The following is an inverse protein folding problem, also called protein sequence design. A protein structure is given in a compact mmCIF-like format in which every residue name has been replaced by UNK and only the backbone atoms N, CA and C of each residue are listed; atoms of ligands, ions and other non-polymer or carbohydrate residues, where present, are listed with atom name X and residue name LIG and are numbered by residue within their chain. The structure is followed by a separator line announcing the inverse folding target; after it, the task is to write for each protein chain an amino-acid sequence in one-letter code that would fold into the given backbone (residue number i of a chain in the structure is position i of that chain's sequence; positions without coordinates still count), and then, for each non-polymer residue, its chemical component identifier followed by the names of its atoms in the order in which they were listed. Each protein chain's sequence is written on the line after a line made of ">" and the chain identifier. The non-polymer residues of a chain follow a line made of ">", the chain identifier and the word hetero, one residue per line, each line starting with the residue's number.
data_IF_911869988220
#
_entry.id   IF_911869988220
#
_cell.length_a   1.000
_cell.length_b   1.000
_cell.length_c   1.000
_cell.angle_alpha   90.00
_cell.angle_beta   90.00
_cell.angle_gamma   90.00
#
_symmetry.space_group_name_H-M   'P 1'
#
loop_
_entity.id
_entity.type
_entity.pdbx_description
1 polymer ?
#
# COMPACT_ATOMS: atom_id res chain seq x y z
N UNK A 1 -4.13 11.35 9.18
CA UNK A 1 -3.37 11.07 10.02
C UNK A 1 -2.22 9.97 8.72
N UNK A 2 -0.73 10.34 8.41
CA UNK A 2 0.05 9.14 8.12
C UNK A 2 -0.30 7.77 8.50
N UNK A 3 -0.54 7.04 7.16
CA UNK A 3 -1.39 5.89 7.42
C UNK A 3 0.08 5.05 7.70
N UNK A 4 -0.06 4.11 8.66
CA UNK A 4 0.99 3.29 9.64
C UNK A 4 1.38 2.59 8.64
N UNK A 5 0.72 2.31 7.56
CA UNK A 5 2.00 1.61 6.25
C UNK A 5 2.70 1.94 5.63
N UNK A 6 2.79 3.34 5.34
CA UNK A 6 3.56 4.04 4.72
C UNK A 6 4.86 4.39 5.16
N UNK A 7 5.40 3.89 6.20
CA UNK A 7 6.68 3.87 6.51
C UNK A 7 7.02 1.83 6.21
N UNK A 8 6.04 1.21 6.44
CA UNK A 8 6.53 0.00 6.17
C UNK A 8 6.53 -0.40 4.74
N UNK A 9 6.31 0.32 4.07
CA UNK A 9 6.23 -0.03 2.25
C UNK A 9 7.49 0.74 1.67
N UNK A 10 8.02 1.90 2.84
CA UNK A 10 9.28 2.44 2.42
C UNK A 10 10.49 1.58 2.67
N UNK A 11 10.41 0.79 4.09
CA UNK A 11 11.13 0.20 3.96
C UNK A 11 11.36 -1.01 3.44
N UNK A 12 9.62 -1.93 2.86
CA UNK A 12 10.21 -2.93 1.91
C UNK A 12 10.30 -2.85 0.58
N UNK A 13 10.97 -1.35 -0.18
CA UNK A 13 11.39 -1.30 -1.12
C UNK A 13 12.26 -1.03 -1.50
N UNK A 14 13.29 -1.31 -0.40
CA UNK A 14 14.93 -0.64 -0.13
C UNK A 14 14.96 -2.57 0.04
N UNK A 15 14.73 -3.30 -0.18
CA UNK A 15 14.90 -4.68 0.02
C UNK A 15 15.02 -5.75 -1.36
N UNK A 16 15.81 -6.74 -1.50
CA UNK A 16 16.18 -7.10 -2.50
C UNK A 16 14.81 -8.13 -3.20
N UNK A 17 14.88 -7.41 -4.63
CA UNK A 17 13.45 -8.06 -5.12
C UNK A 17 13.11 -9.43 -5.16
N UNK A 18 13.66 -10.39 -4.86
CA UNK A 18 13.31 -11.70 -4.27
C UNK A 18 12.64 -11.97 -3.17
N UNK A 19 13.21 -10.73 -2.07
CA UNK A 19 12.55 -11.10 -0.75
C UNK A 19 10.85 -9.88 -0.24
N UNK A 20 11.00 -9.55 -1.69
CA UNK A 20 9.73 -8.24 -1.60
C UNK A 20 8.43 -8.69 -1.46
N UNK A 21 8.26 -10.50 -2.44
CA UNK A 21 6.51 -10.69 -2.53
C UNK A 21 6.51 -11.48 -0.92
N UNK A 22 7.74 -12.26 -0.39
CA UNK A 22 7.08 -12.96 0.90
C UNK A 22 6.99 -12.03 2.41
N UNK A 23 7.64 -10.64 2.21
CA UNK A 23 7.64 -9.71 3.29
C UNK A 23 6.35 -9.05 3.11
N UNK A 24 6.33 -8.79 1.70
CA UNK A 24 4.13 -8.07 1.46
C UNK A 24 3.54 -9.24 1.58
N UNK A 25 3.58 -10.36 1.39
CA UNK A 25 2.56 -11.24 1.89
C UNK A 25 2.23 -11.65 3.42
N UNK A 26 3.71 -11.03 4.43
CA UNK A 26 3.66 -11.34 5.97
C UNK A 26 3.05 -10.05 6.25
N UNK A 27 3.05 -8.38 5.63
CA UNK A 27 2.95 -7.64 5.97
C UNK A 27 1.31 -7.08 5.80
N UNK A 28 1.08 -8.06 4.89
CA UNK A 28 -0.34 -8.04 4.50
C UNK A 28 -1.17 -8.41 5.08
N UNK A 29 -0.97 -9.99 5.40
CA UNK A 29 -1.48 -11.07 6.80
C UNK A 29 -1.13 -10.22 8.17
N UNK A 30 -0.41 -9.17 8.49
CA UNK A 30 -0.59 -8.71 9.78
C UNK A 30 -1.35 -7.67 9.80
N UNK A 31 -1.66 -6.55 8.58
CA UNK A 31 -2.30 -5.28 9.09
C UNK A 31 -4.04 -6.22 8.54
N UNK A 32 -4.76 -7.01 8.00
CA UNK A 32 -5.56 -7.25 7.46
C UNK A 32 -5.77 -8.05 8.25
N UNK A 33 -5.62 -9.41 9.01
CA UNK A 33 -5.62 -10.31 10.06
C UNK A 33 -6.05 -11.29 9.30
N UNK A 34 -7.19 -11.89 9.78
CA UNK A 34 -7.71 -13.20 9.34
C UNK A 34 -8.63 -12.85 8.47
N UNK A 35 -8.07 -13.77 6.79
CA UNK A 35 -9.23 -12.82 6.02
C UNK A 35 -10.51 -13.93 6.05
N UNK A 36 -11.37 -13.12 6.10
CA UNK A 36 -12.96 -13.15 6.39
C UNK A 36 -13.47 -14.31 4.84
N UNK A 37 -14.51 -14.94 5.20
CA UNK A 37 -15.47 -15.51 4.18
C UNK A 37 -16.07 -14.06 3.53
N UNK A 38 -16.71 -14.69 2.34
CA UNK A 38 -17.38 -13.38 1.69
C UNK A 38 -18.81 -13.75 2.78
N UNK A 39 -19.57 -14.74 2.69
CA UNK A 39 -19.99 -14.23 3.94
C UNK A 39 -20.15 -13.51 4.83
N UNK A 40 -18.82 -13.26 5.56
CA UNK A 40 -18.76 -12.77 6.76
C UNK A 40 -18.18 -11.10 6.53
N UNK A 41 -17.98 -11.03 4.70
CA UNK A 41 -17.67 -9.93 4.58
C UNK A 41 -19.11 -9.22 4.36
N UNK A 42 -19.97 -10.01 3.68
CA UNK A 42 -21.10 -9.41 3.11
C UNK A 42 -22.38 -8.65 5.01
N UNK A 43 -22.26 -9.56 5.79
CA UNK A 43 -23.07 -9.22 6.76
C UNK A 43 -22.76 -8.42 7.43
N UNK A 44 -20.75 -7.82 7.73
CA UNK A 44 -19.96 -6.29 7.99
C UNK A 44 -19.97 -5.65 7.06
N UNK A 45 -20.68 -5.48 5.88
CA UNK A 45 -19.94 -4.52 4.98
C UNK A 45 -19.78 -2.84 5.11
N UNK A 46 -20.55 -2.43 5.76
CA UNK A 46 -20.55 -1.43 6.31
C UNK A 46 -19.68 -1.12 7.37
N UNK A 47 -19.10 -1.61 8.59
CA UNK A 47 -18.08 -1.82 9.25
C UNK A 47 -16.86 -1.91 8.84
N UNK A 48 -16.94 -3.05 7.60
CA UNK A 48 -15.53 -3.00 6.65
C UNK A 48 -15.15 -1.89 5.82
N UNK A 49 -16.31 -1.17 5.40
CA UNK A 49 -16.01 0.30 4.36
C UNK A 49 -15.54 1.04 5.16
N UNK A 50 -16.38 1.76 6.39
CA UNK A 50 -16.38 2.59 7.19
C UNK A 50 -14.48 2.45 7.63
N UNK A 51 -13.92 1.24 8.03
CA UNK A 51 -13.18 0.70 8.64
C UNK A 51 -11.62 1.06 7.53
N UNK A 52 -11.92 0.66 6.47
CA UNK A 52 -11.29 0.68 5.15
C UNK A 52 -10.71 2.40 5.06
N UNK A 53 -12.04 3.34 4.85
CA UNK A 53 -11.73 4.87 5.06
C UNK A 53 -11.19 5.02 6.23
N UNK A 54 -11.22 4.49 7.48
CA UNK A 54 -9.95 4.79 8.28
C UNK A 54 -8.55 4.32 8.31
N UNK A 55 -8.15 3.70 7.18
CA UNK A 55 -7.02 3.21 6.65
C UNK A 55 -6.89 1.65 7.42
N UNK A 56 -7.88 0.83 7.61
CA UNK A 56 -8.06 -0.53 8.31
C UNK A 56 -8.13 -1.37 7.05
N UNK A 57 -7.00 -1.96 6.45
CA UNK A 57 -7.69 -2.82 4.96
C UNK A 57 -8.21 -4.25 5.75
N UNK A 58 -8.67 -4.80 4.91
CA UNK A 58 -8.98 -6.62 5.25
C UNK A 58 -9.41 -7.08 4.26
N UNK A 59 -8.96 -8.54 4.38
CA UNK A 59 -8.82 -9.45 3.93
C UNK A 59 -10.15 -10.75 3.59
N UNK A 60 -10.26 -10.51 2.07
CA UNK A 60 -11.72 -11.35 2.15
C UNK A 60 -10.75 -12.69 1.27
N UNK A 61 -11.19 -13.90 1.58
CA UNK A 61 -11.09 -14.97 0.85
C UNK A 61 -12.61 -15.24 0.09
N UNK A 62 -12.07 -15.43 -1.46
CA UNK A 62 -13.03 -15.56 -2.59
C UNK A 62 -12.18 -16.63 -3.30
N UNK A 63 -13.46 -17.94 -3.26
CA UNK A 63 -12.68 -19.45 -3.68
C UNK A 63 -11.21 -19.86 -3.21
N UNK A 64 -10.58 -19.74 -4.30
CA UNK A 64 -8.76 -19.89 -3.93
C UNK A 64 -7.98 -18.92 -3.40
N UNK A 65 -8.48 -17.29 -3.58
CA UNK A 65 -7.72 -16.49 -3.46
C UNK A 65 -8.24 -15.43 -2.73
N UNK A 66 -7.46 -14.32 -2.67
CA UNK A 66 -7.31 -13.47 -1.24
C UNK A 66 -7.80 -11.57 -2.09
N UNK A 67 -8.59 -11.29 -1.54
CA UNK A 67 -8.82 -9.93 -2.28
C UNK A 67 -8.67 -9.15 -0.89
N UNK A 68 -8.26 -7.88 -1.26
CA UNK A 68 -7.81 -6.67 -0.03
C UNK A 68 -9.04 -5.70 -0.71
N UNK A 69 -10.02 -5.48 0.71
CA UNK A 69 -10.48 -4.34 0.97
C UNK A 69 -9.91 -3.10 1.78
N UNK A 70 -9.85 -1.92 0.85
CA UNK A 70 -9.42 -1.12 1.29
C UNK A 70 -9.74 0.78 0.95
N UNK A 71 -9.47 1.88 1.40
CA UNK A 71 -9.90 3.03 0.68
C UNK A 71 -9.03 3.19 -0.63
N UNK A 72 -10.04 4.08 -1.22
CA UNK A 72 -8.90 4.72 -2.71
C UNK A 72 -8.09 5.52 -2.70
N UNK A 73 -8.22 6.42 -1.53
CA UNK A 73 -6.95 7.21 -1.00
C UNK A 73 -5.75 6.57 -0.62
N UNK A 74 -5.60 5.03 0.02
CA UNK A 74 -4.65 4.45 0.40
C UNK A 74 -4.16 3.70 -0.59
N UNK A 75 -5.00 2.94 -1.59
CA UNK A 75 -4.82 2.69 -2.82
C UNK A 75 -3.60 3.52 -3.78
N UNK A 76 -4.08 4.94 -4.51
CA UNK A 76 -3.78 5.77 -4.78
C UNK A 76 -2.24 6.47 -3.94
N UNK A 77 -2.35 6.05 -2.56
CA UNK A 77 -0.93 6.58 -1.98
C UNK A 77 0.18 5.34 -2.29
N UNK A 78 -0.53 4.33 -2.23
CA UNK A 78 0.54 3.21 -2.56
C UNK A 78 1.10 3.09 -4.16
N UNK A 79 0.12 3.69 -5.16
CA UNK A 79 0.42 3.77 -6.65
C UNK A 79 1.15 5.12 -6.74
N UNK A 80 1.06 6.19 -6.24
CA UNK A 80 1.35 7.47 -6.78
C UNK A 80 2.66 7.55 -5.98
N UNK A 81 2.92 7.14 -4.76
CA UNK A 81 4.39 7.32 -3.89
C UNK A 81 5.37 6.61 -4.97
N UNK A 82 4.72 5.53 -5.44
CA UNK A 82 6.07 4.78 -6.42
C UNK A 82 6.22 5.84 -7.67
N UNK A 83 5.31 6.30 -8.49
CA UNK A 83 5.48 7.72 -9.16
C UNK A 83 6.20 9.02 -8.61
N UNK A 84 6.01 9.10 -7.50
CA UNK A 84 7.41 10.48 -6.63
C UNK A 84 8.58 9.49 -6.59
N UNK A 85 9.07 8.45 -6.21
CA UNK A 85 10.05 8.05 -5.43
C UNK A 85 10.52 8.09 -7.45
N UNK A 86 10.25 7.40 -8.23
CA UNK A 86 10.77 7.38 -9.98
C UNK A 86 10.77 8.76 -10.32
N UNK A 87 10.08 9.67 -9.94
CA UNK A 87 10.26 10.64 -10.71
C UNK A 87 11.12 11.40 -9.54
N UNK A 88 11.27 11.44 -8.34
CA UNK A 88 12.70 11.84 -7.81
C UNK A 88 13.96 11.24 -8.23
N UNK A 89 13.99 10.12 -8.34
CA UNK A 89 15.15 9.36 -8.81
C UNK A 89 15.86 9.60 -10.16
N UNK A 90 14.36 10.35 -11.34
CA UNK A 90 14.51 10.71 -12.79
C UNK A 90 15.71 12.28 -12.31
N UNK A 91 14.83 12.56 -11.61
CA UNK A 91 15.41 14.68 -11.41
C UNK A 91 16.86 14.40 -10.43
N UNK A 92 17.16 12.97 -9.58
CA UNK A 92 18.89 12.92 -9.58
C UNK A 92 19.60 12.78 -10.87
N UNK A 93 19.02 12.34 -11.64
CA UNK A 93 19.51 12.08 -13.39
C UNK A 93 20.07 12.98 -14.05
N UNK A 94 19.56 14.11 -13.96
CA UNK A 94 19.16 15.61 -14.66
C UNK A 94 20.48 16.00 -14.30
N UNK A 95 21.37 16.85 -15.10
CA UNK A 95 22.31 17.37 -14.60
C UNK A 95 22.18 18.62 -14.23
N UNK A 96 22.20 18.96 -12.88
CA UNK A 96 21.29 20.42 -12.10
C UNK A 96 22.26 21.65 -13.15
N UNK A 97 20.98 22.47 -13.86
CA UNK A 97 21.38 23.76 -14.19
C UNK A 97 21.36 24.64 -12.89
N UNK A 98 22.86 25.05 -12.96
CA UNK A 98 23.92 26.13 -12.27
C UNK A 98 22.72 27.31 -13.08
N UNK A 99 22.00 27.91 -12.08
CA UNK A 99 21.25 29.11 -12.65
C UNK A 99 21.88 29.98 -12.16
N UNK A 100 22.84 31.08 -13.03
CA UNK A 100 23.54 32.09 -12.45
C UNK A 100 22.38 33.18 -13.05
N UNK A 101 21.43 33.69 -11.41
CA UNK A 101 20.95 35.06 -11.20
C UNK A 101 22.30 36.36 -11.99
N UNK A 102 21.63 37.18 -12.76
CA UNK A 102 22.53 38.28 -13.24
C UNK A 102 21.80 39.26 -12.66
#
# INVERSE_FOLDING_TARGET
>A
MPHRWTEEMKRMRVLPAAEKPSIFRTFIAKECGVPLTVRDARSHLFLLATGALAGRPRLIAVDDDKTILMSLADLEGILLDLALAKFVEGLRKVPRRKVQNR
#
